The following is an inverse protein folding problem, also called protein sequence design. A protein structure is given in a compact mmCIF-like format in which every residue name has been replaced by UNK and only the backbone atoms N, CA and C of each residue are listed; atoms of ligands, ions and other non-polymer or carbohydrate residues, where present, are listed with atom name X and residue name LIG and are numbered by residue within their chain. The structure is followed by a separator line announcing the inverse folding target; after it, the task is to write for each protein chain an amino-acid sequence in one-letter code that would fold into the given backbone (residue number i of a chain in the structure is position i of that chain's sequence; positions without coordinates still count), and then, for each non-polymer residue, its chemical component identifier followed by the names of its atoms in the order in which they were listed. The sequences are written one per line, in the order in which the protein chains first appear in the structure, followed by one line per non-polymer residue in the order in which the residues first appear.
data_IF_713245902774
#
_entry.id   IF_713245902774
#
_cell.length_a   1.000
_cell.length_b   1.000
_cell.length_c   1.000
_cell.angle_alpha   90.00
_cell.angle_beta   90.00
_cell.angle_gamma   90.00
#
_symmetry.space_group_name_H-M   'P 1'
#
loop_
_entity.id
_entity.type
_entity.pdbx_description
1 polymer ?
#
# COMPACT_ATOMS: atom_id res chain seq x y z
N UNK A 1 54.52 41.67 13.50
CA UNK A 1 53.20 41.85 13.37
C UNK A 1 52.31 41.56 12.63
N UNK A 2 51.85 40.14 12.71
CA UNK A 2 51.33 39.64 11.76
C UNK A 2 49.67 39.00 12.38
N UNK A 3 48.44 39.49 11.92
CA UNK A 3 47.26 38.75 12.19
C UNK A 3 46.88 37.53 12.03
N UNK A 4 46.74 36.69 13.09
CA UNK A 4 46.16 35.52 13.20
C UNK A 4 44.89 34.72 12.17
N UNK A 5 45.18 34.17 11.06
CA UNK A 5 43.70 34.36 10.71
C UNK A 5 42.94 33.11 11.63
N UNK A 6 41.50 33.41 11.96
CA UNK A 6 40.56 32.52 12.62
C UNK A 6 40.14 31.87 11.32
N UNK A 7 40.17 30.35 11.55
CA UNK A 7 39.84 28.99 10.90
C UNK A 7 38.63 28.81 11.30
N UNK A 8 37.41 29.10 10.55
CA UNK A 8 35.99 29.13 10.99
C UNK A 8 35.40 27.84 10.64
N UNK A 9 35.79 27.06 11.32
CA UNK A 9 34.95 25.19 10.97
C UNK A 9 33.64 25.47 11.02
N UNK A 10 32.93 25.80 10.10
CA UNK A 10 31.66 25.48 9.64
C UNK A 10 31.19 23.95 9.86
N UNK A 11 30.73 23.34 11.43
CA UNK A 11 29.93 22.32 11.92
C UNK A 11 28.91 22.28 11.33
N UNK A 12 29.31 21.42 9.77
CA UNK A 12 27.42 21.04 9.45
C UNK A 12 26.54 20.19 10.40
N UNK A 13 25.58 20.75 10.79
CA UNK A 13 24.50 19.60 11.70
C UNK A 13 24.45 18.20 11.04
N UNK A 14 24.83 17.03 11.65
CA UNK A 14 24.28 15.78 11.65
C UNK A 14 23.36 15.66 11.69
N UNK A 15 22.18 15.98 10.69
CA UNK A 15 20.43 15.03 10.76
C UNK A 15 20.69 14.23 10.99
N UNK A 16 21.13 13.37 11.99
CA UNK A 16 20.52 12.44 11.85
C UNK A 16 18.97 12.10 11.47
N UNK A 17 19.18 11.03 10.65
CA UNK A 17 17.66 10.41 10.49
C UNK A 17 16.96 10.09 11.94
N UNK A 18 16.20 10.43 12.57
CA UNK A 18 15.80 10.82 13.67
C UNK A 18 14.38 10.35 13.42
N UNK A 19 14.41 8.95 13.82
CA UNK A 19 12.76 7.88 13.81
C UNK A 19 12.11 9.16 15.11
N UNK A 20 11.11 10.28 14.44
CA UNK A 20 10.24 10.57 15.04
C UNK A 20 8.99 10.21 14.49
N UNK A 21 8.84 8.49 15.26
CA UNK A 21 7.61 7.84 14.44
C UNK A 21 6.70 9.34 15.61
N UNK A 22 6.24 9.48 14.21
CA UNK A 22 5.23 9.81 14.73
C UNK A 22 3.91 8.40 15.04
N UNK A 23 4.59 8.79 16.29
CA UNK A 23 3.08 7.73 17.24
C UNK A 23 1.54 8.44 16.23
N UNK A 24 1.36 7.96 15.42
CA UNK A 24 -0.04 7.62 15.02
C UNK A 24 -0.15 6.39 15.87
N UNK A 25 -1.44 6.85 16.98
CA UNK A 25 -1.34 6.15 17.75
C UNK A 25 -1.86 4.87 16.77
N UNK A 26 -0.82 4.12 16.52
CA UNK A 26 -1.12 2.71 16.61
C UNK A 26 -2.65 2.43 16.95
N UNK A 27 -3.51 1.87 16.13
CA UNK A 27 -5.32 1.75 16.40
C UNK A 27 -4.21 0.30 16.63
N UNK A 28 -4.06 0.20 18.55
CA UNK A 28 -3.56 -1.27 18.35
C UNK A 28 -5.37 -1.95 18.44
N UNK A 29 -5.01 -2.52 17.29
CA UNK A 29 -6.11 -3.65 16.72
C UNK A 29 -5.36 -4.70 17.23
N UNK A 30 -5.24 -4.98 18.23
CA UNK A 30 -4.91 -6.11 19.20
C UNK A 30 -4.52 -7.16 18.68
N UNK A 31 -3.15 -7.13 18.96
CA UNK A 31 -2.44 -8.80 18.99
C UNK A 31 -2.81 -9.47 20.07
N UNK A 32 -4.04 -9.60 20.24
CA UNK A 32 -4.28 -10.86 21.35
C UNK A 32 -5.33 -11.88 20.71
N UNK A 33 -5.19 -12.03 19.36
CA UNK A 33 -5.77 -13.40 18.59
C UNK A 33 -4.68 -15.00 18.36
N UNK A 34 -3.81 -14.79 19.83
CA UNK A 34 -3.25 -16.42 19.71
C UNK A 34 -3.76 -16.66 20.87
N UNK A 35 -4.78 -16.99 21.81
CA UNK A 35 -5.61 -18.35 21.97
C UNK A 35 -6.75 -18.22 22.23
N UNK A 36 -7.54 -18.64 21.36
CA UNK A 36 -8.89 -19.31 21.37
C UNK A 36 -9.07 -20.52 20.47
N UNK A 37 -8.22 -21.37 19.86
CA UNK A 37 -8.43 -22.84 19.92
C UNK A 37 -9.02 -23.22 20.14
N UNK A 38 -10.78 -23.30 20.64
CA UNK A 38 -11.71 -23.81 21.07
C UNK A 38 -12.99 -23.66 20.47
N UNK A 39 -13.37 -24.98 19.27
CA UNK A 39 -14.52 -25.46 18.72
C UNK A 39 -15.52 -24.33 18.44
N UNK A 40 -15.68 -24.31 17.19
CA UNK A 40 -17.22 -24.41 16.37
C UNK A 40 -17.07 -25.06 14.69
N UNK A 41 -17.40 -26.48 15.57
CA UNK A 41 -17.56 -27.12 14.04
C UNK A 41 -18.54 -26.57 13.82
N UNK A 42 -18.92 -25.62 13.02
CA UNK A 42 -20.28 -25.35 11.90
C UNK A 42 -20.18 -26.12 10.31
N UNK A 43 -20.40 -27.17 10.19
CA UNK A 43 -21.21 -27.77 8.68
C UNK A 43 -19.70 -27.36 7.66
N UNK A 44 -18.75 -28.43 7.49
CA UNK A 44 -18.42 -28.16 6.49
C UNK A 44 -19.57 -29.33 5.60
N UNK A 45 -19.57 -28.24 4.61
CA UNK A 45 -20.27 -29.27 3.23
C UNK A 45 -19.27 -29.68 2.50
N UNK A 46 -19.69 -30.95 2.68
CA UNK A 46 -19.03 -31.87 1.94
C UNK A 46 -19.30 -31.61 -0.06
N UNK A 47 -18.07 -30.70 -0.28
CA UNK A 47 -18.45 -30.88 -1.89
C UNK A 47 -17.51 -31.68 -2.38
N UNK A 48 -17.68 -32.18 -4.01
CA UNK A 48 -17.02 -33.38 -4.62
C UNK A 48 -15.79 -32.22 -4.76
N UNK A 49 -14.88 -32.17 -4.85
CA UNK A 49 -13.40 -31.73 -5.66
C UNK A 49 -13.75 -32.07 -7.37
N UNK A 50 -13.57 -30.64 -8.06
CA UNK A 50 -14.09 -30.20 -9.53
C UNK A 50 -12.69 -31.02 -9.97
N UNK A 51 -12.58 -31.44 -11.65
CA UNK A 51 -11.48 -31.43 -12.33
C UNK A 51 -11.33 -30.84 -12.86
N UNK A 52 -9.91 -30.63 -12.79
CA UNK A 52 -8.80 -29.74 -13.86
C UNK A 52 -9.08 -29.40 -15.43
N UNK A 53 -9.52 -28.25 -15.47
CA UNK A 53 -10.10 -27.62 -16.74
C UNK A 53 -9.94 -26.29 -17.37
N UNK A 54 -9.70 -25.86 -18.86
CA UNK A 54 -9.94 -24.70 -19.14
C UNK A 54 -10.15 -23.31 -18.58
N UNK A 55 -9.55 -22.82 -17.09
CA UNK A 55 -9.13 -22.04 -16.78
C UNK A 55 -10.65 -20.98 -16.15
N UNK A 56 -11.61 -21.62 -16.16
CA UNK A 56 -12.78 -21.34 -15.48
C UNK A 56 -12.67 -21.52 -14.01
N UNK A 57 -13.35 -20.49 -13.39
CA UNK A 57 -13.42 -21.06 -11.89
C UNK A 57 -14.43 -22.69 -11.76
N UNK A 58 -13.16 -22.94 -10.45
CA UNK A 58 -13.89 -24.61 -10.55
C UNK A 58 -15.38 -24.20 -9.21
N UNK A 59 -14.98 -23.91 -8.58
CA UNK A 59 -16.38 -23.21 -7.86
C UNK A 59 -16.25 -21.66 -7.46
N UNK A 60 -17.57 -21.56 -7.43
CA UNK A 60 -18.10 -20.31 -6.86
C UNK A 60 -19.43 -20.05 -6.00
N UNK A 61 -18.55 -19.16 -5.11
CA UNK A 61 -19.81 -19.43 -4.13
C UNK A 61 -20.21 -17.92 -3.71
N UNK A 62 -21.35 -17.46 -3.14
CA UNK A 62 -21.64 -16.09 -2.94
C UNK A 62 -22.17 -16.43 -1.43
N UNK A 63 -21.36 -15.24 -0.59
CA UNK A 63 -21.35 -15.19 0.75
C UNK A 63 -22.12 -14.20 1.78
N UNK A 64 -23.15 -14.38 2.42
CA UNK A 64 -24.30 -13.45 3.05
C UNK A 64 -23.18 -12.95 4.05
N UNK A 65 -22.17 -12.05 3.93
CA UNK A 65 -21.67 -11.21 4.87
C UNK A 65 -22.11 -9.57 4.26
N UNK A 66 -22.57 -9.33 5.62
CA UNK A 66 -22.65 -8.03 5.28
C UNK A 66 -21.75 -6.77 7.25
N UNK A 67 -21.82 -5.78 7.27
CA UNK A 67 -21.15 -4.88 7.79
C UNK A 67 -19.39 -5.31 8.63
N UNK A 68 -19.38 -5.60 7.15
CA UNK A 68 -17.53 -5.51 7.28
C UNK A 68 -16.84 -4.31 6.32
N UNK A 69 -15.82 -3.97 6.76
CA UNK A 69 -14.86 -2.91 6.79
C UNK A 69 -13.61 -3.21 6.03
N UNK A 70 -12.99 -4.76 6.84
CA UNK A 70 -11.96 -5.09 6.92
C UNK A 70 -11.97 -6.55 5.87
N UNK A 71 -10.57 -6.40 5.26
CA UNK A 71 -10.31 -7.86 4.61
C UNK A 71 -8.72 -8.26 5.07
N UNK A 72 -8.19 -9.00 5.46
CA UNK A 72 -7.05 -9.83 6.33
C UNK A 72 -6.75 -11.08 4.94
N UNK A 73 -5.58 -10.98 4.66
CA UNK A 73 -4.87 -11.97 4.02
C UNK A 73 -3.61 -12.88 4.41
N UNK A 74 -3.80 -14.19 4.58
CA UNK A 74 -2.86 -14.74 5.24
C UNK A 74 -2.39 -16.16 4.05
N UNK A 75 -3.37 -15.87 2.62
CA UNK A 75 -3.33 -16.62 1.68
C UNK A 75 -2.47 -16.41 0.10
N UNK A 76 -3.38 -17.20 -0.82
CA UNK A 76 -2.79 -16.66 -2.13
C UNK A 76 -4.19 -15.93 -2.89
N UNK A 77 -4.80 -14.63 -2.95
CA UNK A 77 -5.61 -13.91 -3.00
C UNK A 77 -5.53 -12.92 -4.40
N UNK A 78 -6.74 -13.05 -5.07
CA UNK A 78 -6.77 -12.19 -6.00
C UNK A 78 -8.15 -11.25 -4.95
N UNK A 79 -8.10 -9.95 -4.54
CA UNK A 79 -9.38 -9.27 -3.88
C UNK A 79 -9.37 -8.16 -5.30
N UNK A 80 -10.69 -7.93 -5.34
CA UNK A 80 -11.34 -6.99 -6.48
C UNK A 80 -12.32 -6.11 -5.75
N UNK A 81 -12.05 -5.39 -5.43
CA UNK A 81 -12.66 -4.46 -4.58
C UNK A 81 -13.58 -3.22 -5.11
N UNK A 82 -14.90 -3.31 -5.47
CA UNK A 82 -16.07 -1.87 -5.52
C UNK A 82 -16.32 -1.23 -4.85
N UNK A 83 -16.50 -0.34 -4.01
CA UNK A 83 -17.46 0.77 -3.86
C UNK A 83 -18.35 0.50 -4.45
N UNK A 84 -19.86 0.41 -3.24
CA UNK A 84 -21.23 0.16 -3.63
C UNK A 84 -21.86 0.62 -2.25
N UNK A 85 -23.05 1.04 -2.24
CA UNK A 85 -24.26 0.65 -1.51
C UNK A 85 -24.20 -0.70 -0.55
N UNK A 86 -24.52 -1.17 -1.53
CA UNK A 86 -24.76 -2.86 -0.86
C UNK A 86 -23.39 -3.72 -0.57
N UNK A 87 -23.80 -4.76 0.25
CA UNK A 87 -22.67 -5.55 0.39
C UNK A 87 -22.82 -6.58 -0.16
N UNK A 88 -21.76 -7.31 -1.24
CA UNK A 88 -21.79 -8.54 -1.85
C UNK A 88 -20.21 -9.11 -2.06
N UNK A 89 -20.55 -10.43 -1.54
CA UNK A 89 -19.21 -11.43 -1.73
C UNK A 89 -19.09 -12.28 -2.28
N UNK A 90 -18.26 -12.43 -3.44
CA UNK A 90 -18.39 -13.69 -3.90
C UNK A 90 -17.00 -14.11 -4.14
N UNK A 91 -16.74 -15.58 -4.01
CA UNK A 91 -15.59 -16.40 -3.92
C UNK A 91 -15.43 -17.01 -4.83
N UNK A 92 -14.50 -16.84 -6.06
CA UNK A 92 -14.19 -17.84 -6.69
C UNK A 92 -12.66 -18.81 -6.81
N UNK A 93 -13.24 -19.77 -6.84
CA UNK A 93 -11.69 -20.60 -6.85
C UNK A 93 -11.13 -21.35 -7.97
N UNK A 94 -9.93 -21.57 -8.47
CA UNK A 94 -9.81 -22.47 -9.22
C UNK A 94 -8.58 -23.33 -8.33
N UNK A 95 -8.41 -24.84 -8.78
CA UNK A 95 -7.33 -25.65 -8.33
C UNK A 95 -8.22 -26.64 -7.17
N UNK A 96 -7.56 -27.42 -7.00
CA UNK A 96 -8.18 -29.04 -6.08
C UNK A 96 -8.09 -27.97 -4.40
N UNK A 97 -7.55 -27.30 -3.92
CA UNK A 97 -7.71 -27.09 -2.70
C UNK A 97 -8.63 -25.65 -2.43
N UNK A 98 -8.81 -25.78 -1.23
CA UNK A 98 -10.01 -24.62 -0.90
C UNK A 98 -9.23 -23.53 -0.15
N UNK A 99 -9.85 -22.66 -0.34
CA UNK A 99 -9.16 -21.34 0.84
C UNK A 99 -10.04 -21.48 1.79
N UNK A 100 -10.00 -20.86 3.14
CA UNK A 100 -11.44 -20.57 4.14
C UNK A 100 -11.45 -19.28 3.96
N UNK A 101 -12.63 -18.68 4.14
CA UNK A 101 -13.18 -17.18 3.58
C UNK A 101 -13.76 -17.20 5.54
N UNK A 102 -13.77 -16.45 5.77
CA UNK A 102 -14.58 -16.32 7.21
C UNK A 102 -14.51 -14.49 7.41
N UNK A 103 -15.88 -14.94 7.96
CA UNK A 103 -16.47 -13.31 8.49
C UNK A 103 -16.00 -13.30 9.92
N UNK A 104 -15.16 -12.20 10.74
CA UNK A 104 -14.41 -12.59 11.96
C UNK A 104 -14.59 -10.86 12.58
N UNK A 105 -15.32 -10.09 13.59
CA UNK A 105 -15.69 -9.35 14.14
C UNK A 105 -15.48 -8.11 12.88
N UNK A 106 -16.00 -8.01 12.05
CA UNK A 106 -16.33 -7.33 10.55
C UNK A 106 -15.17 -7.02 9.55
N UNK A 107 -14.11 -8.20 9.55
CA UNK A 107 -12.75 -8.44 8.55
C UNK A 107 -13.45 -9.64 7.97
N UNK A 108 -13.37 -9.54 6.50
CA UNK A 108 -13.01 -10.93 5.68
C UNK A 108 -11.78 -11.43 5.88
N UNK A 109 -11.30 -12.84 6.57
CA UNK A 109 -10.45 -13.19 6.68
C UNK A 109 -9.85 -14.20 5.33
N UNK A 110 -9.21 -14.41 4.78
CA UNK A 110 -8.59 -15.48 3.47
C UNK A 110 -7.59 -16.28 4.39
N UNK A 111 -7.79 -17.58 4.17
CA UNK A 111 -6.18 -17.71 4.50
C UNK A 111 -6.27 -19.48 3.67
N UNK A 112 -5.15 -19.64 2.81
CA UNK A 112 -5.60 -20.52 1.99
C UNK A 112 -4.26 -21.87 2.21
N UNK A 113 -4.76 -22.94 1.90
CA UNK A 113 -4.01 -24.22 2.70
C UNK A 113 -2.35 -23.60 2.13
N UNK A 114 -1.46 -24.25 3.00
CA UNK A 114 -0.34 -24.18 2.62
C UNK A 114 -0.26 -25.35 1.65
N UNK A 115 0.67 -24.71 0.40
CA UNK A 115 0.89 -25.42 -0.53
C UNK A 115 1.77 -26.49 -0.49
N UNK A 116 1.67 -27.71 -0.15
CA UNK A 116 2.64 -29.03 -0.06
C UNK A 116 2.77 -28.96 -1.86
N UNK A 117 4.52 -28.70 -1.71
CA UNK A 117 5.47 -29.35 -3.10
C UNK A 117 4.90 -29.70 -3.82
N UNK A 118 3.95 -29.94 -4.70
CA UNK A 118 3.42 -30.20 -6.10
C UNK A 118 2.18 -28.92 -6.64
N UNK A 119 3.16 -28.84 -8.04
CA UNK A 119 3.01 -27.82 -8.58
C UNK A 119 1.25 -27.92 -9.63
N UNK A 120 0.33 -29.42 -9.30
CA UNK A 120 -0.79 -29.37 -9.72
C UNK A 120 -1.54 -28.55 -8.09
N UNK A 121 -1.51 -28.18 -7.48
CA UNK A 121 -2.10 -27.69 -6.29
C UNK A 121 -2.39 -26.41 -5.75
N UNK A 122 -2.07 -25.56 -6.85
CA UNK A 122 -2.17 -23.88 -6.56
C UNK A 122 -3.96 -23.71 -6.65
N UNK A 123 -4.30 -23.58 -4.91
CA UNK A 123 -4.89 -22.79 -5.18
C UNK A 123 -5.03 -20.81 -5.54
N UNK A 124 -5.93 -20.51 -6.31
CA UNK A 124 -6.01 -18.94 -6.61
C UNK A 124 -7.71 -18.89 -6.31
N UNK A 125 -7.52 -18.22 -5.46
CA UNK A 125 -8.87 -17.03 -4.95
C UNK A 125 -9.26 -16.12 -5.38
N UNK A 126 -10.08 -15.79 -5.86
CA UNK A 126 -10.21 -14.40 -6.53
C UNK A 126 -11.81 -14.30 -5.59
N UNK A 127 -11.62 -12.79 -4.58
CA UNK A 127 -12.67 -12.32 -3.93
C UNK A 127 -13.13 -10.99 -4.42
N UNK A 128 -14.13 -11.00 -4.64
CA UNK A 128 -15.08 -9.99 -4.91
C UNK A 128 -15.90 -9.53 -4.63
N UNK A 129 -15.97 -8.13 -3.54
CA UNK A 129 -15.96 -7.37 -2.63
C UNK A 129 -16.61 -5.98 -3.32
N UNK A 130 -18.14 -6.21 -3.24
CA UNK A 130 -18.51 -4.77 -2.76
C UNK A 130 -18.88 -4.30 -1.68
N UNK A 131 -18.57 -3.41 -1.51
CA UNK A 131 -19.66 -2.33 0.37
C UNK A 131 -19.53 -1.02 0.49
N UNK A 132 -20.10 -0.49 0.97
CA UNK A 132 -19.54 1.17 0.78
C UNK A 132 -18.64 1.56 1.22
N UNK A 133 -17.91 0.93 2.06
CA UNK A 133 -16.33 1.26 2.49
C UNK A 133 -15.54 0.52 2.97
N UNK A 134 -14.60 0.02 2.23
CA UNK A 134 -12.62 -0.68 2.85
C UNK A 134 -12.04 0.35 4.03
N UNK A 135 -12.23 0.16 5.07
CA UNK A 135 -11.38 0.51 5.55
C UNK A 135 -9.86 0.18 6.02
N UNK A 136 -9.87 -0.98 5.93
CA UNK A 136 -8.42 -1.48 6.39
C UNK A 136 -8.48 -3.24 5.35
N UNK A 137 -6.90 -2.85 4.96
CA UNK A 137 -6.14 -3.95 4.10
C UNK A 137 -5.17 -4.71 4.54
N UNK A 138 -5.32 -5.90 5.35
CA UNK A 138 -3.74 -6.38 5.80
C UNK A 138 -3.62 -7.69 5.27
N UNK A 139 -2.26 -7.65 4.04
CA UNK A 139 -1.79 -8.83 3.45
C UNK A 139 -0.32 -9.18 4.35
N UNK A 140 -0.47 -10.13 4.67
CA UNK A 140 0.42 -10.94 4.79
C UNK A 140 1.07 -12.39 4.31
N UNK A 141 0.45 -12.15 3.00
CA UNK A 141 0.57 -13.31 1.96
C UNK A 141 0.87 -13.02 0.59
N UNK A 142 0.43 -13.58 -0.36
CA UNK A 142 0.34 -12.90 -1.91
C UNK A 142 -1.06 -12.32 -2.12
N UNK A 143 -1.05 -10.92 -2.52
CA UNK A 143 -2.22 -10.44 -2.68
C UNK A 143 -2.06 -9.88 -4.04
N UNK A 144 -2.81 -9.67 -4.82
CA UNK A 144 -3.65 -9.14 -6.05
C UNK A 144 -4.76 -8.64 -5.73
N UNK A 145 -4.30 -7.11 -5.54
CA UNK A 145 -5.46 -6.21 -4.92
C UNK A 145 -6.00 -4.85 -6.25
N UNK A 146 -6.87 -4.83 -6.68
CA UNK A 146 -7.73 -4.09 -7.61
C UNK A 146 -8.77 -3.16 -6.60
N UNK A 147 -8.68 -1.93 -6.80
CA UNK A 147 -9.48 -1.26 -5.90
C UNK A 147 -10.24 -0.06 -6.74
N UNK A 148 -11.54 -0.14 -6.82
CA UNK A 148 -11.87 1.21 -7.85
C UNK A 148 -13.35 1.79 -7.17
N UNK A 149 -13.73 2.58 -7.59
CA UNK A 149 -15.52 3.19 -7.26
C UNK A 149 -14.96 4.71 -5.79
N UNK A 150 -16.33 4.88 -5.69
CA UNK A 150 -16.06 6.35 -4.49
C UNK A 150 -16.22 5.78 -3.24
N UNK A 151 -15.44 5.83 -2.22
CA UNK A 151 -16.22 5.50 -0.87
C UNK A 151 -16.01 6.57 -0.03
N UNK A 152 -16.23 7.22 1.00
CA UNK A 152 -16.05 7.51 1.80
C UNK A 152 -15.30 7.18 3.59
N UNK A 153 -14.27 7.66 4.32
CA UNK A 153 -13.41 7.57 4.78
C UNK A 153 -12.21 7.22 4.34
N UNK A 154 -11.37 6.45 5.41
CA UNK A 154 -10.22 5.99 5.16
C UNK A 154 -9.92 5.02 4.39
N UNK A 155 -8.76 4.65 3.57
CA UNK A 155 -8.78 2.95 3.30
C UNK A 155 -7.06 2.94 3.57
N UNK A 156 -6.80 2.35 4.39
CA UNK A 156 -5.57 1.77 5.08
C UNK A 156 -5.18 0.36 4.65
N UNK A 157 -4.08 0.07 3.79
CA UNK A 157 -3.14 -0.74 3.11
C UNK A 157 -1.74 -1.17 4.27
N UNK A 158 -1.98 -2.21 5.07
CA UNK A 158 -0.69 -3.13 5.81
C UNK A 158 -0.46 -3.73 4.96
N UNK A 159 1.03 -3.94 4.31
CA UNK A 159 1.67 -5.18 3.67
C UNK A 159 2.73 -5.28 4.14
N UNK A 160 2.27 -7.06 4.26
CA UNK A 160 4.03 -7.73 5.30
C UNK A 160 4.55 -8.94 4.30
N UNK A 161 3.45 -9.18 3.34
CA UNK A 161 3.87 -9.93 1.91
C UNK A 161 4.16 -9.59 1.04
N UNK A 162 3.92 -10.25 -0.14
CA UNK A 162 3.83 -9.77 -1.66
C UNK A 162 2.30 -9.19 -2.08
N UNK A 163 2.35 -7.89 -3.03
CA UNK A 163 0.70 -7.10 -3.06
C UNK A 163 1.35 -6.97 -5.04
N UNK A 164 0.62 -7.02 -5.52
CA UNK A 164 -0.05 -5.94 -6.19
C UNK A 164 -1.26 -5.17 -6.33
N UNK A 165 -1.02 -3.78 -6.11
CA UNK A 165 -2.11 -2.87 -5.92
C UNK A 165 -2.11 -2.27 -7.54
N UNK A 166 -3.38 -1.88 -7.66
CA UNK A 166 -3.98 -1.66 -8.96
C UNK A 166 -5.10 -1.10 -8.77
N UNK A 167 -4.62 -0.20 -8.92
CA UNK A 167 -6.07 1.91 -9.02
C UNK A 167 -6.57 2.05 -10.27
N UNK A 168 -7.48 1.69 -10.77
CA UNK A 168 -8.36 2.49 -12.07
C UNK A 168 -8.30 4.00 -11.70
N UNK A 169 -9.48 3.97 -10.82
CA UNK A 169 -9.90 5.27 -10.01
C UNK A 169 -10.44 5.11 -8.59
N UNK A 170 -10.25 5.54 -7.81
CA UNK A 170 -10.58 5.78 -6.17
C UNK A 170 -10.74 6.88 -5.97
N UNK A 171 -11.95 7.56 -5.64
CA UNK A 171 -12.24 8.40 -4.83
C UNK A 171 -12.49 7.94 -2.96
N UNK A 172 -11.46 8.93 -2.36
CA UNK A 172 -11.83 8.41 -1.02
C UNK A 172 -11.35 10.06 -0.16
N UNK A 173 -11.56 10.19 1.49
CA UNK A 173 -10.59 10.70 2.13
C UNK A 173 -9.35 10.72 2.16
N UNK A 174 -9.01 9.77 2.46
CA UNK A 174 -7.48 9.47 2.56
C UNK A 174 -7.08 7.74 2.62
N UNK A 175 -5.61 7.99 1.88
CA UNK A 175 -5.39 6.50 1.37
C UNK A 175 -4.16 6.24 2.21
N UNK A 176 -3.85 5.40 3.19
CA UNK A 176 -3.00 5.09 3.95
C UNK A 176 -2.04 3.66 3.10
N UNK A 177 -0.71 3.59 2.63
CA UNK A 177 0.01 2.36 2.20
C UNK A 177 0.69 2.39 3.26
N UNK A 178 1.20 1.72 4.28
CA UNK A 178 2.39 0.64 4.64
C UNK A 178 2.85 -0.04 4.42
N UNK A 179 4.29 -0.57 3.64
CA UNK A 179 4.76 -1.50 3.03
C UNK A 179 5.89 -1.73 4.04
N UNK A 180 6.48 -3.08 4.24
CA UNK A 180 7.30 -4.12 5.03
C UNK A 180 7.57 -4.66 4.46
N UNK A 181 6.77 -5.43 3.22
CA UNK A 181 6.65 -6.10 2.30
C UNK A 181 7.51 -6.08 1.16
N UNK A 182 6.82 -6.62 -0.23
CA UNK A 182 7.12 -5.78 -1.47
C UNK A 182 5.65 -5.61 -2.41
N UNK A 183 5.63 -4.50 -2.92
CA UNK A 183 4.51 -3.90 -3.30
C UNK A 183 4.79 -3.40 -4.58
N UNK A 184 4.23 -4.34 -5.77
CA UNK A 184 4.07 -3.67 -7.40
C UNK A 184 3.00 -2.18 -7.09
N UNK A 185 2.91 -0.89 -7.50
CA UNK A 185 2.06 -0.58 -7.68
C UNK A 185 1.38 0.09 -9.20
N UNK A 186 0.38 0.24 -9.45
CA UNK A 186 -0.14 0.81 -11.06
C UNK A 186 -1.57 1.53 -10.06
N UNK A 187 -1.17 2.64 -10.13
CA UNK A 187 -2.44 4.02 -9.34
C UNK A 187 -2.47 4.89 -10.50
N UNK A 188 -3.27 4.75 -11.55
CA UNK A 188 -3.79 5.78 -12.68
C UNK A 188 -4.29 6.70 -12.12
N UNK A 189 -5.45 6.66 -11.65
CA UNK A 189 -6.26 7.87 -10.72
C UNK A 189 -6.36 7.68 -9.34
N UNK A 190 -5.93 7.85 -9.01
CA UNK A 190 -6.22 8.47 -7.01
C UNK A 190 -6.80 10.07 -7.10
N UNK A 191 -8.02 10.30 -6.44
CA UNK A 191 -8.61 11.26 -5.78
C UNK A 191 -9.31 11.59 -4.24
N UNK A 192 -8.65 12.22 -3.19
CA UNK A 192 -8.20 12.21 -2.30
C UNK A 192 -7.54 13.46 -1.45
N UNK A 193 -8.07 13.20 -0.55
CA UNK A 193 -7.36 14.87 0.84
C UNK A 193 -6.18 14.44 0.94
N UNK A 194 -5.93 13.40 1.36
CA UNK A 194 -4.68 12.52 2.07
C UNK A 194 -4.03 11.53 1.40
N UNK A 195 -3.03 11.44 0.78
CA UNK A 195 -2.19 9.82 0.58
C UNK A 195 -0.60 10.08 1.15
N UNK A 196 -0.88 9.00 1.78
CA UNK A 196 0.59 8.61 3.09
C UNK A 196 0.40 7.33 2.01
N UNK A 197 2.21 7.48 1.94
CA UNK A 197 2.97 5.83 1.41
C UNK A 197 4.04 6.06 2.16
N UNK A 198 4.24 5.02 2.97
CA UNK A 198 5.05 4.65 4.08
C UNK A 198 6.05 3.15 3.84
N UNK A 199 7.27 3.50 3.05
CA UNK A 199 8.03 2.09 2.19
C UNK A 199 8.97 1.67 3.30
N UNK A 200 8.98 0.67 4.44
CA UNK A 200 9.92 -0.32 4.77
C UNK A 200 10.75 -1.51 3.91
N UNK A 201 10.16 -2.28 2.96
CA UNK A 201 10.61 -2.95 2.12
C UNK A 201 10.69 -2.40 0.40
N UNK A 202 9.96 -3.01 -0.21
CA UNK A 202 10.21 -2.65 -1.95
C UNK A 202 9.20 -1.98 -2.38
N UNK A 203 8.93 -1.21 -2.97
CA UNK A 203 8.04 -0.41 -3.57
C UNK A 203 8.54 0.01 -4.99
N UNK A 204 7.55 -0.52 -6.21
CA UNK A 204 7.77 -0.51 -7.43
C UNK A 204 6.80 -0.27 -8.33
N UNK A 205 6.85 0.64 -9.03
CA UNK A 205 5.26 0.83 -10.08
C UNK A 205 5.21 2.78 -10.23
N UNK A 206 4.03 3.00 -10.19
CA UNK A 206 3.35 3.91 -11.01
C UNK A 206 2.17 4.60 -10.08
N UNK A 207 2.87 5.84 -9.95
CA UNK A 207 1.42 6.01 -8.87
C UNK A 207 0.97 7.76 -9.48
N UNK A 208 -0.57 8.09 -9.78
CA UNK A 208 -0.89 9.12 -10.36
C UNK A 208 -2.48 9.56 -8.93
N UNK A 209 -1.95 10.67 -8.65
CA UNK A 209 -2.31 11.22 -7.55
C UNK A 209 -3.08 12.67 -7.68
N UNK A 210 -4.09 13.32 -7.42
CA UNK A 210 -4.98 14.26 -6.88
C UNK A 210 -5.06 14.10 -5.22
N UNK A 211 -4.19 15.11 -4.59
CA UNK A 211 -4.58 15.11 -3.50
C UNK A 211 -4.12 16.32 -2.32
N UNK A 212 -4.81 16.86 -1.56
CA UNK A 212 -4.49 17.89 -0.93
C UNK A 212 -3.50 17.84 -0.04
N UNK A 213 -2.94 16.56 0.43
CA UNK A 213 -1.64 16.19 0.82
C UNK A 213 -1.01 15.43 0.49
N UNK A 214 0.37 14.98 -0.30
CA UNK A 214 0.87 13.97 -0.19
C UNK A 214 1.88 13.58 0.80
N UNK A 215 2.49 12.29 1.80
CA UNK A 215 3.47 12.03 2.25
C UNK A 215 3.72 10.93 1.75
N UNK A 216 5.22 10.74 1.59
CA UNK A 216 5.72 9.70 0.98
C UNK A 216 7.27 9.84 1.72
N UNK A 217 7.34 8.51 2.63
CA UNK A 217 8.39 8.49 3.52
C UNK A 217 8.95 6.81 3.16
N UNK A 218 10.68 6.56 2.35
CA UNK A 218 10.98 5.69 1.87
C UNK A 218 12.15 5.20 3.09
N UNK A 219 12.34 4.28 3.49
CA UNK A 219 13.46 3.92 4.34
C UNK A 219 13.33 2.58 3.98
N UNK A 220 12.88 2.12 3.01
CA UNK A 220 13.12 0.60 2.15
C UNK A 220 14.07 0.90 0.74
N UNK A 221 13.91 0.24 -0.47
CA UNK A 221 14.07 0.46 -1.46
C UNK A 221 12.74 0.61 -2.26
N UNK A 222 13.29 1.00 -3.12
CA UNK A 222 11.57 2.41 -4.10
C UNK A 222 12.47 2.41 -5.60
N UNK A 223 11.43 1.96 -6.58
CA UNK A 223 11.77 2.20 -7.92
C UNK A 223 9.98 2.81 -7.99
N UNK A 224 9.92 4.58 -8.28
CA UNK A 224 8.54 4.77 -8.67
C UNK A 224 8.64 5.98 -9.29
N UNK A 225 7.82 6.21 -10.34
CA UNK A 225 7.24 7.00 -11.30
C UNK A 225 6.20 7.44 -10.91
N UNK A 226 6.06 8.76 -10.46
CA UNK A 226 4.82 9.75 -9.57
C UNK A 226 4.05 10.75 -10.59
N UNK A 227 2.84 10.92 -10.34
CA UNK A 227 2.52 12.19 -11.22
C UNK A 227 1.43 12.64 -9.70
N UNK A 228 1.96 14.05 -9.17
CA UNK A 228 1.25 14.85 -7.93
C UNK A 228 0.37 15.79 -8.39
N UNK A 229 -0.84 16.02 -8.34
CA UNK A 229 -1.25 17.55 -8.28
C UNK A 229 -2.44 17.72 -7.23
N UNK A 230 -1.62 19.02 -6.41
CA UNK A 230 -2.39 19.18 -5.21
C UNK A 230 -2.01 20.25 -4.28
N UNK A 231 -1.98 20.43 -3.22
CA UNK A 231 -1.54 21.23 -2.51
C UNK A 231 -0.03 21.44 -1.85
N UNK A 232 -0.06 20.28 -1.00
CA UNK A 232 1.31 19.91 -0.65
C UNK A 232 1.98 18.57 -0.86
N UNK A 233 3.37 18.32 -1.56
CA UNK A 233 4.14 16.92 -1.33
C UNK A 233 4.92 17.17 -0.92
N UNK A 234 5.22 16.27 0.25
CA UNK A 234 6.40 15.78 1.12
C UNK A 234 7.18 14.81 1.08
N UNK A 235 8.07 15.00 0.85
CA UNK A 235 9.18 13.67 0.24
C UNK A 235 10.08 13.20 1.11
N UNK A 236 10.24 12.53 1.86
CA UNK A 236 11.51 11.81 2.64
C UNK A 236 11.81 10.81 2.22
N UNK A 237 13.63 10.54 1.86
CA UNK A 237 14.11 9.16 1.49
C UNK A 237 15.18 9.27 2.62
N UNK A 238 15.51 7.89 3.05
CA UNK A 238 16.59 7.40 3.93
C UNK A 238 16.99 6.39 3.38
N UNK A 239 15.91 5.54 2.43
CA UNK A 239 16.30 4.30 2.27
C UNK A 239 17.24 4.71 0.29
N UNK A 240 17.24 3.42 -0.49
CA UNK A 240 17.75 3.32 -1.47
C UNK A 240 16.59 3.74 -2.61
N UNK A 241 16.67 4.57 -3.33
CA UNK A 241 15.70 4.84 -4.20
C UNK A 241 15.73 5.71 -5.39
N UNK A 242 15.32 5.30 -6.55
CA UNK A 242 14.86 6.08 -8.24
C UNK A 242 13.47 6.46 -8.27
N UNK A 243 13.71 7.64 -7.76
CA UNK A 243 12.42 8.62 -7.43
C UNK A 243 11.86 9.50 -8.70
N UNK A 244 11.31 9.65 -9.81
CA UNK A 244 10.95 10.44 -10.55
C UNK A 244 9.59 10.80 -10.12
N UNK A 245 9.42 12.33 -9.66
CA UNK A 245 8.12 12.66 -8.93
C UNK A 245 7.37 14.11 -9.94
N UNK A 246 7.27 13.60 -10.47
CA UNK A 246 5.97 15.32 -11.18
C UNK A 246 5.25 15.79 -10.84
N UNK A 247 5.07 17.23 -10.46
CA UNK A 247 4.64 17.82 -9.31
C UNK A 247 3.85 19.23 -9.80
N UNK A 248 2.43 19.45 -9.87
CA UNK A 248 1.81 20.75 -9.86
C UNK A 248 0.93 20.85 -8.59
N UNK A 249 1.74 22.04 -7.60
CA UNK A 249 1.51 22.10 -6.35
C UNK A 249 1.61 23.16 -5.57
N UNK A 250 1.20 23.39 -4.58
CA UNK A 250 1.70 24.81 -3.89
C UNK A 250 3.24 24.52 -3.49
N UNK A 251 2.80 23.42 -2.43
CA UNK A 251 4.26 23.41 -1.91
C UNK A 251 4.87 21.68 -1.99
N UNK A 252 6.55 22.01 -2.66
CA UNK A 252 6.96 20.79 -2.54
C UNK A 252 8.65 21.18 -1.28
N UNK A 253 8.14 19.97 -0.59
CA UNK A 253 9.16 19.06 0.73
C UNK A 253 9.99 17.81 0.08
N UNK A 254 11.36 17.91 0.11
CA UNK A 254 12.00 17.07 -0.01
C UNK A 254 13.19 17.12 0.63
N UNK A 255 13.44 15.87 1.41
CA UNK A 255 14.82 14.97 2.13
C UNK A 255 15.08 14.00 1.65
N UNK A 256 16.48 13.84 1.45
CA UNK A 256 17.00 12.74 0.72
C UNK A 256 18.12 12.68 1.23
N UNK A 257 18.27 11.83 2.15
CA UNK A 257 19.83 11.25 2.60
C UNK A 257 20.02 9.69 2.53
N UNK A 258 19.53 9.16 2.12
CA UNK A 258 20.24 7.69 1.39
C UNK A 258 20.86 7.78 -0.04
N UNK A 259 20.91 6.60 0.05
CA UNK A 259 21.71 6.33 -1.86
C UNK A 259 20.83 6.35 -2.75
N UNK A 260 20.41 7.41 -3.37
CA UNK A 260 19.17 7.92 -4.31
C UNK A 260 19.24 8.78 -5.20
N UNK A 261 18.59 8.61 -6.46
CA UNK A 261 18.03 9.47 -7.59
C UNK A 261 17.47 9.47 -7.62
N UNK A 262 16.47 11.06 -7.31
CA UNK A 262 15.65 11.71 -7.10
C UNK A 262 15.65 12.77 -8.47
N UNK A 263 14.25 12.60 -9.32
CA UNK A 263 14.17 14.19 -9.96
C UNK A 263 12.64 14.53 -10.16
N UNK A 264 12.79 15.66 -9.93
CA UNK A 264 11.64 16.40 -9.88
C UNK A 264 11.19 17.20 -11.16
N UNK A 265 9.74 17.34 -11.50
CA UNK A 265 9.52 18.21 -12.68
C UNK A 265 8.56 18.58 -12.37
N UNK A 266 8.30 19.38 -13.21
CA UNK A 266 6.43 20.10 -13.23
C UNK A 266 6.64 21.80 -12.47
N UNK A 267 5.55 22.16 -11.57
CA UNK A 267 5.79 23.27 -11.03
C UNK A 267 5.10 23.01 -9.55
N UNK A 268 5.91 24.57 -8.69
CA UNK A 268 5.25 24.13 -7.44
C UNK A 268 5.78 25.97 -7.30
N UNK A 269 4.88 26.38 -6.26
CA UNK A 269 5.03 27.68 -5.64
C UNK A 269 6.04 27.83 -4.59
N UNK A 270 6.66 26.76 -3.72
CA UNK A 270 7.02 26.93 -2.70
C UNK A 270 7.78 25.91 -2.73
N UNK A 271 9.46 25.91 -3.10
CA UNK A 271 10.23 24.36 -3.02
C UNK A 271 11.46 24.71 -2.08
N UNK A 272 11.45 23.70 -1.22
CA UNK A 272 12.21 23.66 -0.34
C UNK A 272 13.31 21.53 -0.58
N UNK A 273 13.97 21.64 -0.83
CA UNK A 273 14.80 20.78 -1.30
C UNK A 273 16.17 20.20 -0.33
N UNK A 274 16.08 19.33 0.28
CA UNK A 274 17.48 19.59 1.11
C UNK A 274 17.92 17.59 1.11
N UNK A 275 19.17 17.37 0.81
CA UNK A 275 19.97 16.71 0.35
C UNK A 275 21.42 16.00 1.06
N UNK A 276 21.43 15.24 1.64
CA UNK A 276 22.39 14.37 2.27
C UNK A 276 23.57 13.16 1.81
N UNK A 277 24.34 13.04 2.02
CA UNK A 277 25.35 11.96 1.52
C UNK A 277 25.25 11.72 0.20
N UNK A 278 25.17 10.74 -0.31
CA UNK A 278 25.74 10.20 -1.74
C UNK A 278 24.36 9.86 -2.98
N UNK A 279 23.63 11.21 -2.13
CA UNK A 279 22.34 11.47 -3.32
C UNK A 279 22.22 12.58 -4.49
N UNK A 280 21.74 12.14 -5.27
CA UNK A 280 21.46 13.08 -6.54
C UNK A 280 19.69 13.65 -6.54
N UNK A 281 20.08 14.90 -6.82
CA UNK A 281 18.50 15.38 -7.19
C UNK A 281 19.02 16.23 -8.00
N UNK A 282 17.68 15.83 -9.09
CA UNK A 282 18.02 16.44 -10.73
C UNK A 282 16.29 17.66 -10.28
N UNK A 283 16.37 19.12 -10.19
CA UNK A 283 15.24 19.61 -10.23
C UNK A 283 15.32 20.44 -11.83
N UNK A 284 16.37 20.27 -12.76
CA UNK A 284 16.38 21.15 -13.81
C UNK A 284 14.79 21.32 -14.76
N UNK A 285 13.62 20.76 -14.35
CA UNK A 285 12.36 20.33 -15.32
C UNK A 285 11.62 21.11 -14.25
N UNK A 286 11.86 21.51 -12.68
CA UNK A 286 10.99 21.88 -11.99
C UNK A 286 11.09 23.40 -12.21
N UNK A 287 10.18 24.17 -12.24
CA UNK A 287 9.62 25.81 -12.56
C UNK A 287 9.04 26.03 -10.93
N UNK A 288 9.34 26.81 -10.77
CA UNK A 288 9.28 27.56 -9.36
C UNK A 288 8.97 28.99 -9.89
N UNK A 289 7.79 29.57 -9.09
CA UNK A 289 7.24 30.79 -9.72
C UNK A 289 7.33 31.59 -8.35
#
# INVERSE_FOLDING_TARGET
MFPTSASNTLRQPRTACTHKYLTMKSFAILTSLMLAHAASLAAQANHPAPAAGDGKPAYIETLNYKGFTGVHNSGNVDVIYTAGKEYSVTVEERGTARSTVRLEEGTITVSSPASGGDAEGKCVTTLRITAPALETLENYGNMQLTCGGNQSGTLAIENYGNMSFAVDSLSADRVLLENSGNIKADVSKLHVRGFVVENNGMLDGRLTAEAQTLDFENNGTSTLEADYKGGKATVRNCGDSKLSLRVDCETLNANNSGLSEMTFSGTADNVRIDGAGRSKVNVSQLNNF
#
